data_IF_134719204029
#
_entry.id   IF_134719204029
#
_cell.length_a   1.000
_cell.length_b   1.000
_cell.length_c   1.000
_cell.angle_alpha   90.00
_cell.angle_beta   90.00
_cell.angle_gamma   90.00
#
_symmetry.space_group_name_H-M   'P 1'
#
loop_
_entity.id
_entity.type
_entity.pdbx_description
1 polymer ?
#
# COMPACT_ATOMS: atom_id res chain seq x y z
N UNK A 1 11.33 35.42 -5.27
CA UNK A 1 10.30 34.74 -5.50
C UNK A 1 10.03 33.35 -6.40
N UNK A 2 10.69 32.60 -6.35
CA UNK A 2 10.41 31.65 -8.28
C UNK A 2 10.60 30.07 -7.39
N UNK A 3 10.77 30.17 -6.05
CA UNK A 3 11.15 28.54 -5.91
C UNK A 3 9.62 27.38 -5.41
N UNK A 4 9.14 28.14 -5.68
CA UNK A 4 7.52 27.02 -4.25
C UNK A 4 6.86 26.65 -5.99
N UNK A 5 6.85 26.09 -6.80
CA UNK A 5 5.90 25.59 -7.82
C UNK A 5 6.48 24.67 -8.07
N UNK A 6 8.08 23.69 -7.80
CA UNK A 6 8.69 23.13 -8.69
C UNK A 6 8.28 21.73 -8.13
N UNK A 7 7.45 20.53 -6.90
CA UNK A 7 7.87 19.87 -6.00
C UNK A 7 6.43 18.74 -6.82
N UNK A 8 5.06 20.05 -7.34
CA UNK A 8 4.06 19.25 -7.37
C UNK A 8 4.21 18.43 -8.60
N UNK A 9 4.67 19.60 -9.94
CA UNK A 9 4.78 19.28 -11.16
C UNK A 9 5.71 18.27 -11.23
N UNK A 10 7.06 18.10 -10.42
CA UNK A 10 7.90 17.32 -10.56
C UNK A 10 7.29 15.56 -9.88
N UNK A 11 6.21 15.82 -8.34
CA UNK A 11 5.85 14.30 -8.59
C UNK A 11 4.76 14.01 -9.81
N UNK A 12 4.26 15.17 -10.62
CA UNK A 12 2.95 14.66 -11.43
C UNK A 12 4.12 14.03 -12.87
N UNK A 13 4.92 14.64 -13.09
CA UNK A 13 6.24 14.01 -14.31
C UNK A 13 6.60 12.90 -14.00
N UNK A 14 6.81 12.51 -13.06
CA UNK A 14 7.65 10.95 -11.98
C UNK A 14 6.47 10.35 -12.15
N UNK A 15 5.02 10.56 -12.28
CA UNK A 15 3.68 9.91 -12.00
C UNK A 15 3.80 9.69 -13.34
N UNK A 16 3.85 10.47 -14.39
CA UNK A 16 3.12 10.20 -15.61
C UNK A 16 4.26 9.56 -16.36
N UNK A 17 5.94 9.93 -16.02
CA UNK A 17 6.68 8.61 -16.22
C UNK A 17 7.03 7.03 -16.05
N UNK A 18 6.77 6.96 -14.60
CA UNK A 18 5.77 5.86 -14.36
C UNK A 18 4.82 5.32 -14.78
N UNK A 19 3.81 6.15 -15.03
CA UNK A 19 2.44 5.60 -16.06
C UNK A 19 3.46 4.94 -17.67
N UNK A 20 3.92 5.61 -18.20
CA UNK A 20 4.25 5.52 -19.24
C UNK A 20 5.44 3.58 -19.19
N UNK A 21 6.22 3.32 -18.16
CA UNK A 21 7.00 2.49 -17.95
C UNK A 21 6.14 1.10 -17.38
N UNK A 22 4.76 1.51 -17.41
CA UNK A 22 4.31 0.18 -16.71
C UNK A 22 3.42 -0.10 -17.93
N UNK A 23 3.57 0.45 -19.20
CA UNK A 23 2.62 0.26 -20.22
C UNK A 23 3.68 -0.97 -21.02
N UNK A 24 5.17 -0.44 -21.42
CA UNK A 24 5.91 -1.61 -21.89
C UNK A 24 6.04 -2.65 -20.82
N UNK A 25 5.65 -3.11 -19.91
CA UNK A 25 5.44 -4.85 -19.65
C UNK A 25 5.19 -5.53 -19.96
N UNK A 26 5.93 -6.67 -20.48
CA UNK A 26 5.60 -7.82 -21.41
C UNK A 26 4.26 -8.67 -21.35
N UNK A 27 3.41 -8.12 -22.61
CA UNK A 27 1.90 -8.76 -22.92
C UNK A 27 1.83 -9.94 -22.27
N UNK A 28 1.85 -10.55 -21.38
CA UNK A 28 0.62 -11.49 -20.69
C UNK A 28 -0.36 -11.25 -19.51
N UNK A 29 -0.32 -9.69 -19.09
CA UNK A 29 -0.77 -9.68 -17.58
C UNK A 29 -2.69 -10.23 -17.48
N UNK A 30 -2.81 -9.74 -18.66
CA UNK A 30 -4.43 -10.43 -19.00
C UNK A 30 -4.83 -11.80 -19.80
N UNK A 31 -3.54 -12.38 -19.58
CA UNK A 31 -3.77 -13.70 -20.37
C UNK A 31 -4.12 -14.82 -18.97
N UNK A 32 -5.09 -15.57 -19.23
CA UNK A 32 -5.68 -16.73 -18.31
C UNK A 32 -4.80 -17.71 -17.53
N UNK A 33 -3.52 -17.91 -18.69
CA UNK A 33 -2.58 -18.60 -18.01
C UNK A 33 -1.65 -17.85 -16.74
N UNK A 34 -1.60 -16.60 -17.41
CA UNK A 34 -0.94 -15.63 -16.10
C UNK A 34 -2.01 -16.18 -14.95
N UNK A 35 -3.40 -15.74 -14.60
CA UNK A 35 -4.05 -15.58 -13.34
C UNK A 35 -3.79 -17.02 -13.28
N UNK A 36 -3.97 -18.15 -13.93
CA UNK A 36 -4.12 -19.61 -13.11
C UNK A 36 -2.64 -20.20 -12.95
N UNK A 37 -1.64 -20.10 -13.75
CA UNK A 37 -0.63 -21.12 -13.69
C UNK A 37 0.49 -20.43 -12.90
N UNK A 38 1.01 -19.28 -13.13
CA UNK A 38 2.05 -18.27 -12.84
C UNK A 38 2.23 -17.55 -11.65
N UNK A 39 0.58 -16.73 -11.71
CA UNK A 39 0.42 -15.98 -10.37
C UNK A 39 -0.07 -16.64 -9.49
N UNK A 40 -0.49 -17.74 -8.98
CA UNK A 40 -0.63 -18.16 -7.62
C UNK A 40 0.87 -19.18 -7.16
N UNK A 41 1.43 -19.88 -8.38
CA UNK A 41 2.88 -19.91 -8.24
C UNK A 41 3.94 -19.14 -7.62
N UNK A 42 3.54 -17.67 -8.20
CA UNK A 42 4.66 -16.70 -7.63
C UNK A 42 4.07 -16.37 -6.46
N UNK A 43 3.02 -15.78 -6.10
CA UNK A 43 2.49 -15.64 -4.58
C UNK A 43 2.90 -17.07 -4.43
N UNK A 44 2.65 -17.94 -3.86
CA UNK A 44 3.71 -19.38 -3.09
C UNK A 44 4.70 -19.15 -2.99
N UNK A 45 5.52 -18.94 -3.60
CA UNK A 45 7.31 -18.74 -3.74
C UNK A 45 7.44 -17.38 -3.41
N UNK A 46 6.89 -16.63 -2.74
CA UNK A 46 7.31 -15.30 -2.00
C UNK A 46 6.68 -15.39 -0.88
N UNK A 47 5.77 -16.20 -0.11
CA UNK A 47 4.94 -16.48 1.06
C UNK A 47 6.10 -17.18 1.61
N UNK A 48 6.65 -18.35 0.50
CA UNK A 48 7.90 -19.43 1.38
C UNK A 48 9.54 -18.65 1.40
N UNK A 49 9.70 -17.60 0.60
CA UNK A 49 10.97 -16.76 0.90
C UNK A 49 10.73 -16.09 2.03
N UNK A 50 9.81 -15.21 2.59
CA UNK A 50 9.93 -14.10 3.68
C UNK A 50 10.20 -15.05 4.68
N UNK A 51 9.43 -16.27 4.74
CA UNK A 51 10.03 -16.97 6.51
C UNK A 51 11.28 -17.64 6.15
N UNK A 52 12.27 -17.85 5.02
CA UNK A 52 13.50 -18.04 5.24
C UNK A 52 14.67 -16.37 5.50
N UNK A 53 13.89 -15.06 5.59
CA UNK A 53 14.56 -14.30 4.97
C UNK A 53 15.17 -13.40 6.29
N UNK A 54 14.93 -13.66 7.18
CA UNK A 54 15.57 -12.93 8.74
C UNK A 54 16.79 -13.21 8.73
N UNK A 55 17.76 -12.63 8.35
CA UNK A 55 18.96 -11.70 8.25
C UNK A 55 19.14 -10.66 9.20
N UNK A 56 19.90 -10.86 10.34
CA UNK A 56 19.94 -10.21 11.61
C UNK A 56 21.26 -9.29 10.94
N UNK A 57 21.22 -8.37 10.13
CA UNK A 57 22.28 -7.11 9.70
C UNK A 57 21.28 -5.78 9.93
N UNK A 58 22.01 -4.73 10.29
CA UNK A 58 21.75 -3.26 10.48
C UNK A 58 21.28 -2.89 9.40
N UNK A 59 20.95 -3.16 8.25
CA UNK A 59 20.95 -2.34 7.04
C UNK A 59 20.35 -0.92 6.75
N UNK A 60 21.12 -0.41 6.20
CA UNK A 60 20.75 1.49 5.99
C UNK A 60 19.38 2.29 5.69
N UNK A 61 18.51 0.60 5.28
CA UNK A 61 16.86 0.77 5.79
C UNK A 61 16.53 1.09 7.20
N UNK A 62 17.09 0.47 8.01
CA UNK A 62 16.64 0.49 9.25
C UNK A 62 17.05 2.25 10.28
N UNK A 63 17.92 2.83 9.28
CA UNK A 63 18.48 4.27 9.87
C UNK A 63 17.23 4.79 9.13
N UNK A 64 16.71 4.93 8.04
CA UNK A 64 15.57 5.57 7.02
C UNK A 64 14.25 5.30 7.84
N UNK A 65 13.71 3.79 8.43
CA UNK A 65 12.62 3.82 8.80
C UNK A 65 12.46 4.22 10.29
N UNK A 66 13.55 4.44 10.70
CA UNK A 66 13.00 5.01 12.17
C UNK A 66 13.45 6.60 12.10
N UNK A 67 14.30 7.07 11.27
CA UNK A 67 13.49 8.72 10.68
C UNK A 67 12.49 8.71 10.25
N UNK A 68 11.65 8.34 9.51
CA UNK A 68 10.23 8.49 8.96
C UNK A 68 10.02 7.56 10.12
N UNK A 69 9.81 6.81 11.18
CA UNK A 69 8.68 7.03 12.54
C UNK A 69 8.54 7.97 13.46
N UNK A 70 10.00 8.44 13.38
CA UNK A 70 9.76 9.62 14.68
C UNK A 70 9.30 11.12 13.23
N UNK A 71 9.49 11.26 12.21
CA UNK A 71 8.59 12.10 11.48
C UNK A 71 7.36 11.87 11.41
N UNK A 72 6.67 10.74 11.32
CA UNK A 72 5.71 10.07 11.43
C UNK A 72 4.64 10.75 13.39
N UNK A 73 5.77 10.50 13.92
CA UNK A 73 5.15 10.99 15.27
C UNK A 73 5.62 12.47 15.36
N UNK A 74 6.73 12.86 15.11
CA UNK A 74 6.22 14.54 15.16
C UNK A 74 4.86 15.33 14.52
N UNK A 75 4.73 14.46 13.22
CA UNK A 75 3.44 15.24 12.62
C UNK A 75 2.38 14.82 13.27
N UNK A 76 2.12 13.49 13.77
CA UNK A 76 0.69 12.97 14.30
C UNK A 76 0.68 13.56 15.63
N UNK A 77 1.66 14.07 16.33
CA UNK A 77 1.68 14.35 17.52
C UNK A 77 1.20 16.23 17.07
N UNK A 78 2.31 16.82 16.78
CA UNK A 78 2.04 18.25 16.57
C UNK A 78 1.10 19.25 15.85
N UNK A 79 0.67 18.43 14.78
CA UNK A 79 -0.24 18.83 13.99
C UNK A 79 -1.73 18.97 14.80
N UNK A 80 -1.95 17.81 15.38
CA UNK A 80 -3.12 18.08 16.33
C UNK A 80 -3.27 19.04 17.14
N UNK A 81 -1.78 19.40 18.19
CA UNK A 81 -1.50 20.55 19.34
C UNK A 81 -1.27 21.68 18.00
N UNK A 82 -1.27 21.68 17.14
CA UNK A 82 -1.28 23.30 16.26
C UNK A 82 -2.35 23.79 15.98
N UNK A 83 -3.40 22.49 15.73
CA UNK A 83 -4.98 23.07 15.28
C UNK A 83 -6.00 23.39 16.24
N UNK A 84 -5.84 22.05 17.29
CA UNK A 84 -6.95 22.61 18.36
C UNK A 84 -6.16 23.21 19.74
N UNK A 85 -5.08 23.80 19.62
CA UNK A 85 -4.67 24.42 20.64
C UNK A 85 -3.91 25.71 20.20
N UNK A 86 -3.83 25.83 18.97
CA UNK A 86 -3.03 27.09 17.92
C UNK A 86 -1.71 27.53 18.66
N UNK A 87 -1.05 26.04 19.23
CA UNK A 87 0.25 25.74 19.80
C UNK A 87 1.64 26.14 18.47
N UNK A 88 2.03 27.52 18.52
CA UNK A 88 2.93 27.35 17.80
C UNK A 88 4.33 26.53 17.60
N UNK A 89 4.51 26.06 18.81
CA UNK A 89 5.20 24.31 18.75
C UNK A 89 5.08 23.62 18.16
N UNK A 90 3.66 23.20 18.45
CA UNK A 90 2.86 22.38 17.41
C UNK A 90 2.79 22.37 15.47
N UNK A 91 2.87 23.64 15.15
CA UNK A 91 3.21 24.03 13.79
C UNK A 91 4.99 23.64 13.46
N UNK A 92 5.31 23.87 14.50
CA UNK A 92 6.89 24.02 14.22
C UNK A 92 7.30 22.14 14.01
N UNK A 93 6.91 21.71 15.29
CA UNK A 93 7.31 19.94 15.34
C UNK A 93 6.56 19.23 14.56
N UNK A 94 4.75 19.97 13.79
CA UNK A 94 4.26 19.01 12.57
C UNK A 94 4.79 19.61 12.02
N UNK A 95 4.96 20.52 10.98
CA UNK A 95 5.32 21.11 10.02
C UNK A 95 6.74 20.27 9.79
N UNK A 96 7.84 20.23 10.51
CA UNK A 96 9.04 19.88 10.70
C UNK A 96 9.04 18.07 10.55
N UNK A 97 8.11 17.30 10.95
CA UNK A 97 7.92 15.90 10.82
C UNK A 97 7.18 15.68 9.37
N UNK A 98 6.55 16.51 8.62
CA UNK A 98 5.78 16.75 7.42
C UNK A 98 6.90 16.58 6.52
N UNK A 99 7.59 17.79 6.59
CA UNK A 99 8.56 17.77 5.79
C UNK A 99 9.88 17.04 5.74
N UNK A 100 10.37 16.29 6.83
CA UNK A 100 11.20 15.10 7.24
C UNK A 100 10.60 14.25 6.03
N UNK A 101 8.92 13.80 5.93
CA UNK A 101 8.49 12.26 5.73
C UNK A 101 8.16 13.19 4.22
N UNK A 102 8.42 14.18 3.45
CA UNK A 102 8.38 14.15 2.21
C UNK A 102 9.96 14.20 1.67
N UNK A 103 10.91 14.42 2.06
CA UNK A 103 11.94 14.37 1.67
C UNK A 103 12.61 13.18 1.95
N UNK A 104 12.09 12.23 3.18
CA UNK A 104 12.59 10.73 2.53
C UNK A 104 11.43 9.88 1.72
N UNK A 105 10.36 10.21 1.28
CA UNK A 105 9.37 9.43 0.76
C UNK A 105 10.35 10.26 -1.14
N UNK A 106 10.63 11.27 -1.31
CA UNK A 106 11.52 11.35 -2.26
C UNK A 106 12.67 11.09 -2.82
N UNK A 107 13.60 10.76 -1.62
CA UNK A 107 14.79 10.39 -1.50
C UNK A 107 14.65 8.66 -1.65
N UNK A 108 12.92 8.44 -1.16
CA UNK A 108 12.93 6.70 -1.21
C UNK A 108 12.80 6.39 -2.76
N UNK A 109 12.03 7.41 -3.37
CA UNK A 109 11.52 7.01 -4.94
C UNK A 109 13.29 7.45 -5.69
N UNK A 110 13.78 8.67 -5.37
CA UNK A 110 14.78 9.09 -6.57
C UNK A 110 15.82 7.40 -6.15
N UNK A 111 15.92 7.09 -4.74
CA UNK A 111 16.73 5.63 -4.97
C UNK A 111 16.27 4.59 -5.29
N UNK A 112 15.22 4.39 -5.88
CA UNK A 112 14.89 3.42 -6.63
C UNK A 112 15.55 3.40 -8.39
N UNK A 113 16.16 2.27 -8.34
CA UNK A 113 17.08 2.48 -10.17
C UNK A 113 16.15 1.21 -10.74
N UNK A 114 15.89 0.46 -10.36
CA UNK A 114 15.51 -0.77 -10.92
C UNK A 114 14.14 -0.96 -11.33
N UNK A 115 13.21 -1.63 -12.58
CA UNK A 115 12.30 -1.50 -13.04
C UNK A 115 11.39 -2.36 -11.78
N UNK A 116 9.99 -2.15 -11.71
CA UNK A 116 9.51 -3.38 -10.68
C UNK A 116 9.58 -4.47 -11.84
N UNK A 117 9.71 -5.51 -10.55
CA UNK A 117 9.71 -7.10 -10.83
C UNK A 117 8.78 -7.86 -10.20
N UNK A 118 8.03 -9.13 -10.88
CA UNK A 118 7.54 -9.94 -9.99
C UNK A 118 8.42 -10.43 -8.97
N UNK A 119 9.52 -10.66 -9.18
CA UNK A 119 10.49 -10.71 -7.90
C UNK A 119 10.38 -9.83 -6.71
N UNK A 120 10.03 -9.20 -6.54
CA UNK A 120 9.62 -7.91 -5.17
C UNK A 120 8.60 -7.76 -5.08
N UNK A 121 7.51 -8.57 -6.07
CA UNK A 121 6.20 -8.33 -5.23
C UNK A 121 5.44 -8.18 -4.21
N UNK A 122 4.44 -7.10 -3.78
CA UNK A 122 3.89 -6.91 -2.51
C UNK A 122 3.31 -7.40 -2.05
N UNK A 123 3.44 -8.93 -1.27
CA UNK A 123 2.30 -9.81 -1.16
C UNK A 123 1.16 -9.43 -0.06
N UNK A 124 1.82 -8.51 0.77
CA UNK A 124 0.75 -8.11 1.72
C UNK A 124 -0.16 -6.46 1.26
N UNK A 125 0.36 -5.96 0.47
CA UNK A 125 -0.48 -5.22 -0.88
C UNK A 125 -1.70 -5.72 -1.43
N UNK A 126 -1.26 -6.88 -1.91
CA UNK A 126 -2.49 -7.83 -2.79
C UNK A 126 -3.63 -8.07 -2.10
N UNK A 127 -2.81 -8.89 -0.72
CA UNK A 127 -3.98 -9.63 0.03
C UNK A 127 -4.77 -8.83 0.54
N UNK A 128 -4.56 -7.32 0.87
CA UNK A 128 -5.02 -6.17 1.26
C UNK A 128 -6.28 -5.64 0.53
N UNK A 129 -5.85 -5.55 -1.02
CA UNK A 129 -6.96 -4.95 -1.44
C UNK A 129 -7.91 -6.14 -2.33
N UNK A 130 -7.37 -7.27 -1.92
CA UNK A 130 -7.93 -8.89 -2.19
C UNK A 130 -8.92 -8.97 -0.73
N UNK A 131 -8.54 -8.89 0.00
CA UNK A 131 -9.87 -8.85 1.46
C UNK A 131 -10.52 -7.30 1.60
N UNK A 132 -10.09 -6.18 1.34
CA UNK A 132 -10.63 -5.37 1.45
C UNK A 132 -11.56 -4.79 0.19
N UNK A 133 -11.82 -5.91 -1.15
CA UNK A 133 -12.07 -5.63 -2.14
C UNK A 133 -13.95 -6.74 -2.03
N UNK A 134 -13.51 -8.00 -1.48
CA UNK A 134 -14.44 -8.61 -0.76
C UNK A 134 -15.70 -7.79 0.15
N UNK A 135 -14.56 -7.67 1.38
CA UNK A 135 -15.30 -6.91 2.66
C UNK A 135 -16.64 -5.90 1.82
N UNK A 136 -15.75 -5.17 1.14
CA UNK A 136 -16.30 -4.19 0.48
C UNK A 136 -18.12 -4.41 -0.23
N UNK A 137 -17.49 -5.56 -1.35
CA UNK A 137 -18.50 -5.66 -2.08
C UNK A 137 -19.88 -6.63 -1.06
N UNK A 138 -19.43 -7.46 0.38
CA UNK A 138 -20.17 -7.72 0.75
C UNK A 138 -20.98 -7.23 1.72
N UNK A 139 -20.22 -6.13 1.90
CA UNK A 139 -21.04 -4.75 2.83
C UNK A 139 -21.91 -3.99 2.04
N UNK A 140 -21.73 -3.68 0.81
CA UNK A 140 -22.56 -3.22 -0.29
C UNK A 140 -23.45 -3.89 -0.64
N UNK A 141 -23.38 -5.44 -0.34
CA UNK A 141 -24.63 -6.29 -1.12
C UNK A 141 -25.88 -6.36 0.23
N UNK A 142 -24.96 -6.04 1.48
CA UNK A 142 -26.07 -6.44 2.77
C UNK A 142 -26.73 -5.51 2.82
N UNK A 143 -26.62 -4.22 2.27
CA UNK A 143 -27.62 -3.32 2.43
C UNK A 143 -28.64 -3.51 1.68
N UNK A 144 -28.95 -4.47 0.25
CA UNK A 144 -29.45 -4.80 -0.17
C UNK A 144 -30.62 -6.06 0.20
N UNK A 145 -30.65 -6.42 1.12
CA UNK A 145 -31.81 -7.36 1.83
C UNK A 145 -31.38 -9.01 0.63
N UNK A 146 -30.89 -9.03 0.16
CA UNK A 146 -31.13 -9.97 -0.19
C UNK A 146 -29.53 -10.79 -0.40
N UNK A 147 -29.44 -12.35 0.10
CA UNK A 147 -28.19 -12.61 0.33
C UNK A 147 -27.71 -12.94 -1.14
N UNK A 148 -28.05 -13.34 -1.98
CA UNK A 148 -27.43 -13.66 -3.63
C UNK A 148 -26.75 -11.95 -3.94
N UNK A 149 -27.34 -10.94 -3.83
CA UNK A 149 -26.92 -10.00 -4.08
C UNK A 149 -25.71 -9.84 -3.45
N UNK A 150 -25.60 -9.44 -2.04
CA UNK A 150 -24.46 -10.01 -1.13
C UNK A 150 -23.28 -10.79 -1.62
N UNK A 151 -23.84 -11.79 -2.27
CA UNK A 151 -23.14 -13.33 -2.92
C UNK A 151 -21.90 -12.28 -4.07
N UNK A 152 -23.22 -12.19 -5.51
CA UNK A 152 -22.37 -11.23 -6.32
C UNK A 152 -21.39 -10.35 -6.00
N UNK A 153 -22.10 -9.53 -5.61
CA UNK A 153 -21.35 -8.15 -5.00
C UNK A 153 -19.83 -8.29 -4.25
N UNK A 154 -19.84 -9.26 -3.65
CA UNK A 154 -18.80 -9.89 -2.97
C UNK A 154 -17.62 -10.35 -4.22
N UNK A 155 -18.39 -11.25 -5.08
CA UNK A 155 -17.28 -11.86 -6.01
C UNK A 155 -16.82 -10.78 -7.07
N UNK A 156 -17.88 -10.16 -7.37
CA UNK A 156 -17.22 -8.54 -7.90
C UNK A 156 -16.18 -8.06 -7.20
N UNK A 157 -16.50 -7.74 -6.26
CA UNK A 157 -15.16 -6.94 -5.39
C UNK A 157 -14.02 -7.91 -5.35
N UNK A 158 -14.11 -8.67 -5.38
CA UNK A 158 -12.87 -9.45 -5.12
C UNK A 158 -11.91 -9.61 -6.63
N UNK A 159 -13.11 -9.67 -7.43
CA UNK A 159 -12.32 -9.58 -9.35
C UNK A 159 -12.16 -8.43 -9.17
N UNK A 160 -12.22 -7.24 -8.67
CA UNK A 160 -11.64 -5.64 -8.71
C UNK A 160 -10.73 -5.61 -7.91
N UNK A 161 -10.75 -6.09 -6.60
CA UNK A 161 -9.14 -6.09 -5.11
C UNK A 161 -8.46 -6.76 -5.84
N UNK A 162 -8.77 -8.08 -6.67
CA UNK A 162 -7.64 -8.92 -7.45
C UNK A 162 -6.89 -8.26 -8.37
N UNK A 163 -7.41 -7.34 -9.29
CA UNK A 163 -6.66 -6.75 -10.46
C UNK A 163 -6.10 -5.51 -9.74
N UNK A 164 -6.86 -4.49 -8.98
CA UNK A 164 -5.90 -3.77 -8.43
C UNK A 164 -4.74 -3.70 -7.43
N UNK A 165 -4.91 -5.55 -6.53
CA UNK A 165 -4.25 -6.11 -5.83
C UNK A 165 -2.43 -5.95 -6.60
N UNK A 166 -2.89 -6.60 -7.95
CA UNK A 166 -1.54 -7.02 -8.67
C UNK A 166 -1.40 -5.38 -9.27
N UNK A 167 -1.78 -4.28 -9.68
CA UNK A 167 -1.31 -3.18 -10.11
C UNK A 167 -0.96 -2.49 -8.72
N UNK A 168 -1.59 -3.10 -7.86
CA UNK A 168 -0.84 -1.96 -6.42
C UNK A 168 0.53 -2.62 -6.16
N UNK A 169 0.26 -3.67 -5.92
CA UNK A 169 1.69 -4.46 -6.00
C UNK A 169 3.00 -4.71 -6.91
N UNK A 170 2.65 -4.04 -8.04
CA UNK A 170 3.56 -3.74 -8.79
C UNK A 170 4.00 -2.04 -8.98
N UNK A 171 2.95 -1.58 -9.04
CA UNK A 171 3.02 0.34 -9.04
C UNK A 171 3.53 0.53 -7.77
N UNK A 172 3.43 -0.07 -6.44
CA UNK A 172 4.02 0.69 -5.22
C UNK A 172 5.80 0.08 -4.81
N UNK A 173 6.12 -0.67 -5.57
CA UNK A 173 7.36 -0.80 -6.28
C UNK A 173 8.13 0.01 -6.55
N UNK A 174 7.74 1.33 -7.12
CA UNK A 174 8.49 2.60 -7.51
C UNK A 174 8.59 2.65 -6.17
N UNK A 175 7.96 3.17 -5.16
CA UNK A 175 7.84 3.48 -4.02
C UNK A 175 9.41 3.37 -3.13
N UNK A 176 10.15 2.07 -3.84
CA UNK A 176 11.56 1.75 -2.99
C UNK A 176 11.66 1.17 -2.06
N UNK A 177 12.29 1.21 -0.74
CA UNK A 177 12.32 0.92 0.62
C UNK A 177 11.22 0.93 1.17
N UNK A 178 9.96 2.01 0.83
CA UNK A 178 9.29 2.68 1.94
C UNK A 178 8.00 1.48 1.32
N UNK A 179 8.07 0.82 -0.31
CA UNK A 179 7.33 -0.28 -0.62
C UNK A 179 7.05 -1.69 0.32
N UNK A 180 7.79 -1.71 1.17
CA UNK A 180 8.42 -3.03 1.91
C UNK A 180 7.66 -2.17 3.18
N UNK A 181 7.73 -0.99 4.05
CA UNK A 181 6.98 -0.66 5.14
C UNK A 181 5.22 -0.92 4.71
N UNK A 182 4.96 -0.36 3.54
CA UNK A 182 3.67 0.08 3.02
C UNK A 182 2.98 -1.80 2.45
N UNK A 183 3.74 -2.66 2.74
CA UNK A 183 3.36 -4.08 2.08
C UNK A 183 3.62 -4.90 3.89
N UNK A 184 3.96 -4.33 4.93
CA UNK A 184 3.96 -4.71 5.68
C UNK A 184 2.50 -4.37 6.29
N UNK A 185 2.73 -3.08 6.99
CA UNK A 185 1.49 -2.21 7.02
C UNK A 185 0.20 -2.81 6.41
N UNK A 186 -0.01 -2.83 5.07
CA UNK A 186 -1.14 -3.39 4.49
C UNK A 186 -1.62 -5.07 5.28
N UNK A 187 -0.34 -6.23 5.06
CA UNK A 187 -0.56 -7.50 5.59
C UNK A 187 -1.33 -7.13 6.84
N UNK A 188 -0.85 -6.22 7.53
CA UNK A 188 -1.83 -6.00 9.22
C UNK A 188 -2.87 -5.38 9.11
N UNK A 189 -3.06 -4.50 8.24
CA UNK A 189 -4.40 -4.30 7.71
C UNK A 189 -5.67 -4.97 7.18
N UNK A 190 -5.01 -5.80 5.97
CA UNK A 190 -5.88 -6.89 5.62
C UNK A 190 -6.21 -8.39 6.80
N UNK A 191 -5.28 -8.55 8.12
CA UNK A 191 -5.61 -9.15 9.21
C UNK A 191 -6.73 -8.70 10.26
N UNK A 192 -6.85 -6.69 10.55
CA UNK A 192 -7.29 -6.44 10.96
C UNK A 192 -8.69 -6.25 10.49
N UNK A 193 -8.74 -6.06 8.59
CA UNK A 193 -10.14 -5.98 8.10
C UNK A 193 -11.09 -7.73 8.59
N UNK A 194 -10.35 -8.40 7.97
CA UNK A 194 -10.97 -9.73 8.14
C UNK A 194 -11.36 -10.48 9.35
N UNK A 195 -10.93 -9.75 10.97
CA UNK A 195 -11.28 -9.70 12.03
C UNK A 195 -12.79 -9.10 12.30
N UNK A 196 -12.25 -7.91 11.62
CA UNK A 196 -13.73 -7.08 11.95
C UNK A 196 -14.94 -8.13 11.27
N UNK A 197 -14.56 -8.29 10.06
CA UNK A 197 -15.59 -9.11 8.91
C UNK A 197 -16.53 -10.32 10.29
N UNK A 198 -15.31 -11.23 10.32
CA UNK A 198 -15.36 -12.05 11.33
C UNK A 198 -16.44 -12.08 12.65
N UNK A 199 -16.16 -10.37 13.26
CA UNK A 199 -16.65 -9.92 14.04
C UNK A 199 -18.19 -9.72 13.70
N UNK A 200 -17.96 -8.71 12.72
CA UNK A 200 -19.82 -8.45 11.92
C UNK A 200 -20.20 -9.97 11.43
N UNK A 201 -19.90 -10.79 11.16
CA UNK A 201 -20.45 -11.84 10.36
C UNK A 201 -21.35 -12.94 12.20
N UNK A 202 -20.48 -13.10 12.94
CA UNK A 202 -20.51 -13.61 13.83
C UNK A 202 -22.26 -12.45 14.93
N UNK A 203 -21.79 -11.12 14.97
CA UNK A 203 -22.88 -10.40 14.93
C UNK A 203 -24.34 -10.79 14.53
N UNK A 204 -24.48 -10.89 13.26
CA UNK A 204 -25.38 -11.27 12.72
C UNK A 204 -26.19 -12.22 12.86
N UNK A 205 -25.43 -13.57 13.09
CA UNK A 205 -25.72 -14.50 13.57
C UNK A 205 -26.72 -15.12 14.46
N UNK A 206 -25.84 -14.45 15.65
CA UNK A 206 -26.43 -14.05 17.15
C UNK A 206 -28.24 -13.38 17.26
#
# INVERSE_FOLDING_TARGET
MIFYVCPFAFLLLLAQAQLARVADMPTKFLSIEFHTRFFPALLWSRLKREEKGVQMGFSPTVELTIAFAVCAVLTLAGLPAAISRKSAIGWVSGGVGAVGILALVIHSISSHREPPSYDRFLVGVFFFFAVFGISAGIFAGALHHSPGIGLFLGAVGLMAGYLLGILAGLWLQYLGWLASIVSGLAGFAAFGIFFVDLVLLAGRLF
#
